data_IF_736047361857
#
_entry.id   IF_736047361857
#
_cell.length_a   1.000
_cell.length_b   1.000
_cell.length_c   1.000
_cell.angle_alpha   90.00
_cell.angle_beta   90.00
_cell.angle_gamma   90.00
#
_symmetry.space_group_name_H-M   'P 1'
#
loop_
_entity.id
_entity.type
_entity.pdbx_description
1 polymer ?
#
# COMPACT_ATOMS: atom_id res chain seq x y z
N UNK A 1 -28.54 -76.88 10.28
CA UNK A 1 -28.22 -75.98 10.97
C UNK A 1 -27.62 -74.57 10.37
N UNK A 2 -28.63 -73.55 9.92
CA UNK A 2 -28.87 -72.25 9.47
C UNK A 2 -28.10 -71.20 10.53
N UNK A 3 -26.77 -70.71 10.37
CA UNK A 3 -26.37 -69.42 10.85
C UNK A 3 -26.73 -68.31 10.61
N UNK A 4 -28.40 -67.63 10.77
CA UNK A 4 -28.05 -66.62 10.40
C UNK A 4 -27.41 -65.49 10.90
N UNK A 5 -26.50 -64.58 9.83
CA UNK A 5 -25.46 -63.41 10.28
C UNK A 5 -26.37 -62.65 10.24
N UNK A 6 -26.69 -61.91 11.77
CA UNK A 6 -27.07 -60.57 11.55
C UNK A 6 -26.08 -59.77 11.56
N UNK A 7 -26.78 -58.80 10.01
CA UNK A 7 -26.13 -57.90 9.72
C UNK A 7 -26.85 -56.95 10.62
N UNK A 8 -26.13 -56.52 11.73
CA UNK A 8 -26.78 -54.89 12.32
C UNK A 8 -26.06 -54.00 11.82
N UNK A 9 -26.07 -53.48 10.67
CA UNK A 9 -25.66 -51.87 10.11
C UNK A 9 -26.13 -51.44 11.42
N UNK A 10 -24.90 -50.91 12.07
CA UNK A 10 -24.99 -49.74 13.16
C UNK A 10 -25.64 -48.76 12.59
N UNK A 11 -26.72 -48.54 12.78
CA UNK A 11 -27.57 -46.36 12.42
C UNK A 11 -26.45 -46.06 12.59
N UNK A 12 -25.92 -45.19 11.94
CA UNK A 12 -24.83 -43.78 11.91
C UNK A 12 -25.68 -43.18 13.24
N UNK A 13 -25.01 -42.97 14.55
CA UNK A 13 -25.53 -42.15 15.70
C UNK A 13 -26.23 -40.84 15.17
N UNK A 14 -27.09 -40.20 15.25
CA UNK A 14 -27.49 -39.43 14.74
C UNK A 14 -26.98 -37.66 15.44
N UNK A 15 -26.77 -38.21 16.76
CA UNK A 15 -26.22 -37.48 17.31
C UNK A 15 -24.36 -36.90 16.94
N UNK A 16 -23.89 -37.72 16.94
CA UNK A 16 -22.40 -38.01 16.40
C UNK A 16 -22.51 -37.14 14.84
N UNK A 17 -23.48 -37.71 13.83
CA UNK A 17 -23.52 -36.98 12.73
C UNK A 17 -23.85 -35.79 12.71
N UNK A 18 -24.65 -35.03 13.45
CA UNK A 18 -25.33 -33.53 13.89
C UNK A 18 -24.17 -32.65 14.34
N UNK A 19 -22.85 -33.57 15.21
CA UNK A 19 -21.89 -33.19 15.58
C UNK A 19 -20.74 -32.73 14.78
N UNK A 20 -20.87 -33.28 13.97
CA UNK A 20 -20.05 -33.74 12.79
C UNK A 20 -19.97 -32.40 11.70
N UNK A 21 -21.12 -32.40 11.42
CA UNK A 21 -21.97 -31.09 10.63
C UNK A 21 -21.79 -29.76 10.91
N UNK A 22 -21.96 -29.46 12.50
CA UNK A 22 -21.73 -28.45 13.42
C UNK A 22 -20.19 -28.17 13.24
N UNK A 23 -19.51 -28.79 13.21
CA UNK A 23 -17.67 -28.70 13.29
C UNK A 23 -18.06 -28.73 11.78
N UNK A 24 -18.06 -29.00 11.10
CA UNK A 24 -17.27 -28.59 10.10
C UNK A 24 -18.01 -27.26 9.33
N UNK A 25 -19.40 -26.80 9.57
CA UNK A 25 -19.74 -25.63 9.52
C UNK A 25 -18.73 -24.19 9.90
N UNK A 26 -18.95 -24.61 11.14
CA UNK A 26 -17.90 -23.86 12.02
C UNK A 26 -16.47 -23.65 11.69
N UNK A 27 -16.11 -24.39 11.05
CA UNK A 27 -14.43 -24.70 10.02
C UNK A 27 -14.51 -23.66 9.00
N UNK A 28 -15.52 -24.13 8.28
CA UNK A 28 -15.43 -23.41 7.15
C UNK A 28 -15.80 -21.81 7.17
N UNK A 29 -16.69 -21.57 8.01
CA UNK A 29 -16.86 -20.35 8.77
C UNK A 29 -15.65 -19.58 9.20
N UNK A 30 -14.59 -20.03 9.96
CA UNK A 30 -13.68 -19.79 10.38
C UNK A 30 -12.58 -19.03 9.69
N UNK A 31 -12.54 -20.88 8.38
CA UNK A 31 -11.35 -20.58 7.52
C UNK A 31 -11.90 -19.39 6.20
N UNK A 32 -12.99 -18.95 6.53
CA UNK A 32 -13.64 -18.37 5.26
C UNK A 32 -13.11 -16.49 6.07
N UNK A 33 -13.45 -16.73 7.42
CA UNK A 33 -13.27 -15.64 7.85
C UNK A 33 -11.58 -15.17 8.31
N UNK A 34 -10.68 -15.70 8.11
CA UNK A 34 -9.27 -15.66 7.94
C UNK A 34 -8.91 -15.08 6.93
N UNK A 35 -9.61 -15.77 5.64
CA UNK A 35 -9.39 -15.68 3.91
C UNK A 35 -9.76 -14.02 3.97
N UNK A 36 -10.87 -13.91 4.45
CA UNK A 36 -11.15 -12.28 4.40
C UNK A 36 -10.19 -11.49 5.15
N UNK A 37 -9.96 -11.98 6.27
CA UNK A 37 -9.27 -11.37 7.10
C UNK A 37 -7.76 -10.68 6.33
N UNK A 38 -7.04 -11.54 5.82
CA UNK A 38 -5.67 -11.77 5.01
C UNK A 38 -6.06 -10.81 3.42
N UNK A 39 -7.02 -10.86 3.19
CA UNK A 39 -7.58 -10.41 1.74
C UNK A 39 -7.63 -8.87 2.29
N UNK A 40 -8.38 -8.84 3.32
CA UNK A 40 -8.86 -7.17 3.07
C UNK A 40 -7.53 -6.27 3.62
N UNK A 41 -6.53 -7.14 4.55
CA UNK A 41 -5.77 -6.44 5.47
C UNK A 41 -3.96 -6.64 4.35
N UNK A 42 -4.02 -7.41 3.81
CA UNK A 42 -2.89 -7.24 2.78
C UNK A 42 -2.52 -7.24 0.54
N UNK A 43 -3.73 -6.55 0.94
CA UNK A 43 -3.50 -5.42 -0.70
C UNK A 43 -3.20 -4.35 -0.97
N UNK A 44 -1.89 -4.33 -1.01
CA UNK A 44 -1.13 -3.29 -1.32
C UNK A 44 -1.99 -2.61 -2.53
N UNK A 45 -2.60 -1.57 -2.15
CA UNK A 45 -3.14 -0.65 -3.18
C UNK A 45 -2.54 0.04 -4.01
N UNK A 46 -2.04 -0.54 -5.16
CA UNK A 46 -1.37 0.26 -5.81
C UNK A 46 -2.05 1.82 -6.31
N UNK A 47 -1.74 2.82 -5.87
CA UNK A 47 -2.40 3.64 -6.48
C UNK A 47 -1.91 4.27 -7.66
N UNK A 48 -2.62 5.01 -8.91
CA UNK A 48 -2.28 5.18 -10.29
C UNK A 48 -1.10 5.79 -9.89
N UNK A 49 -0.25 5.82 -10.89
CA UNK A 49 1.05 6.37 -11.09
C UNK A 49 1.06 7.97 -10.29
N UNK A 50 1.91 7.91 -9.83
CA UNK A 50 2.22 9.25 -9.05
C UNK A 50 3.41 9.92 -10.06
N UNK A 51 2.97 11.29 -10.50
CA UNK A 51 3.91 11.83 -11.56
C UNK A 51 4.67 13.32 -10.48
N UNK A 52 5.93 13.52 -10.35
CA UNK A 52 6.98 14.15 -10.07
C UNK A 52 7.43 14.86 -10.82
N UNK A 53 7.01 16.41 -11.06
CA UNK A 53 7.45 17.71 -11.79
C UNK A 53 8.58 18.42 -11.40
N UNK A 54 9.49 18.68 -11.62
CA UNK A 54 10.72 19.42 -11.02
C UNK A 54 10.63 20.61 -12.04
N UNK A 55 9.91 21.26 -11.42
CA UNK A 55 9.98 22.79 -12.15
C UNK A 55 11.61 23.46 -11.89
N UNK A 56 12.41 23.01 -11.27
CA UNK A 56 13.92 23.75 -10.75
C UNK A 56 14.71 23.60 -11.23
N UNK A 57 15.70 24.48 -11.44
CA UNK A 57 17.06 24.24 -12.38
C UNK A 57 17.59 23.26 -12.08
N UNK A 58 17.63 22.67 -10.83
CA UNK A 58 18.20 21.80 -10.24
C UNK A 58 17.95 19.79 -10.29
N UNK A 59 18.93 19.06 -10.45
CA UNK A 59 18.40 17.29 -10.20
C UNK A 59 18.12 17.69 -8.68
N UNK A 60 17.05 17.08 -8.43
CA UNK A 60 16.68 16.65 -6.32
C UNK A 60 16.12 15.60 -6.83
N UNK A 61 16.24 14.96 -5.55
CA UNK A 61 16.06 13.63 -5.02
C UNK A 61 15.09 13.97 -4.04
N UNK A 62 14.13 12.86 -4.67
CA UNK A 62 12.44 12.98 -3.57
C UNK A 62 12.47 11.27 -2.95
N UNK A 63 11.85 12.00 -1.71
CA UNK A 63 11.65 10.87 -0.96
C UNK A 63 10.30 10.68 -0.09
N UNK A 64 9.55 9.86 -0.53
CA UNK A 64 8.40 9.35 -0.11
C UNK A 64 8.54 8.98 1.01
N UNK A 65 7.86 9.62 2.14
CA UNK A 65 7.52 9.01 3.23
C UNK A 65 6.03 8.88 4.13
N UNK A 66 5.73 7.35 4.17
CA UNK A 66 4.43 7.13 4.92
C UNK A 66 3.69 7.85 6.07
N UNK A 67 2.72 7.41 6.26
CA UNK A 67 1.62 7.59 7.43
C UNK A 67 2.64 6.95 9.15
N UNK A 68 3.85 5.96 8.88
CA UNK A 68 4.55 5.58 9.95
C UNK A 68 6.20 5.93 10.18
N UNK A 69 6.18 6.98 9.34
CA UNK A 69 7.58 7.55 9.36
C UNK A 69 8.86 6.77 8.35
N UNK A 70 8.21 5.43 7.48
CA UNK A 70 8.85 4.86 6.49
C UNK A 70 9.42 5.58 5.08
N UNK A 71 10.56 5.59 5.20
CA UNK A 71 11.02 6.54 3.34
C UNK A 71 11.07 5.63 2.54
N UNK A 72 10.73 5.77 1.64
CA UNK A 72 10.79 5.35 0.22
C UNK A 72 11.64 6.20 -1.07
N UNK A 73 12.91 6.46 -1.63
CA UNK A 73 13.53 6.92 -2.08
C UNK A 73 12.91 7.01 -3.35
N UNK A 74 12.38 8.05 -3.98
CA UNK A 74 11.87 7.75 -5.37
C UNK A 74 13.03 8.05 -6.44
N UNK A 75 14.30 8.47 -6.12
CA UNK A 75 15.49 8.94 -7.24
C UNK A 75 15.05 10.10 -7.92
N UNK A 76 16.36 10.46 -8.30
CA UNK A 76 16.40 11.60 -8.81
C UNK A 76 15.80 11.99 -10.11
N UNK A 77 15.53 13.11 -10.03
CA UNK A 77 14.53 14.04 -10.99
C UNK A 77 15.27 15.16 -11.62
N UNK A 78 15.63 15.03 -12.85
CA UNK A 78 16.57 16.39 -13.61
C UNK A 78 15.58 17.18 -13.66
N UNK A 79 16.26 18.55 -13.56
CA UNK A 79 15.73 20.15 -14.10
C UNK A 79 14.68 20.23 -15.03
N UNK A 80 13.32 20.55 -15.20
CA UNK A 80 12.63 21.04 -15.64
C UNK A 80 11.72 19.49 -16.15
N UNK A 81 11.71 18.22 -15.63
CA UNK A 81 11.36 16.86 -16.37
C UNK A 81 9.85 16.80 -14.80
N UNK A 82 9.10 15.94 -16.03
CA UNK A 82 8.06 15.59 -15.01
C UNK A 82 8.69 14.20 -15.27
N UNK A 83 8.23 12.85 -14.22
CA UNK A 83 8.71 11.56 -13.91
C UNK A 83 7.56 11.12 -13.15
N UNK A 84 6.93 10.08 -13.62
CA UNK A 84 5.76 8.98 -13.45
C UNK A 84 6.46 7.83 -12.88
N UNK A 85 5.78 7.53 -11.61
CA UNK A 85 6.37 6.80 -11.09
C UNK A 85 5.26 5.35 -10.12
N UNK A 86 5.43 4.35 -10.53
CA UNK A 86 4.46 3.66 -10.08
C UNK A 86 4.66 3.46 -8.14
N UNK A 87 4.08 4.02 -7.18
CA UNK A 87 4.05 3.85 -5.89
C UNK A 87 3.17 3.19 -4.81
N UNK A 88 3.58 1.98 -3.85
CA UNK A 88 2.87 1.35 -2.90
C UNK A 88 1.96 2.84 -2.49
N UNK A 89 0.89 1.94 -1.82
CA UNK A 89 0.08 3.34 -1.26
C UNK A 89 0.70 3.45 -0.02
N UNK A 90 1.30 4.74 0.57
CA UNK A 90 1.27 4.87 1.67
C UNK A 90 1.06 4.71 3.49
N UNK A 91 -0.66 4.63 2.56
CA UNK A 91 -2.04 5.15 3.77
C UNK A 91 -2.75 6.31 3.51
N UNK A 92 -2.94 6.98 4.26
CA UNK A 92 -3.89 7.92 4.67
C UNK A 92 -2.88 9.24 4.13
N UNK A 93 -2.27 9.19 4.53
CA UNK A 93 -0.86 10.34 4.31
C UNK A 93 0.02 10.72 3.90
N UNK A 94 0.72 11.36 2.46
CA UNK A 94 1.81 11.37 1.63
C UNK A 94 2.46 12.38 2.20
N UNK A 95 3.70 12.30 2.55
CA UNK A 95 5.12 12.92 2.46
C UNK A 95 5.64 12.96 2.01
N UNK A 96 6.25 14.14 0.37
CA UNK A 96 7.21 14.15 -0.13
C UNK A 96 8.24 15.15 -0.05
N UNK A 97 9.39 14.89 0.60
CA UNK A 97 10.08 15.26 1.42
C UNK A 97 11.52 15.42 -0.02
N UNK A 98 11.91 16.89 -0.99
CA UNK A 98 12.89 16.82 -1.71
C UNK A 98 13.93 17.07 -1.34
N UNK A 99 15.41 17.06 -1.67
CA UNK A 99 16.39 17.34 -1.48
C UNK A 99 17.63 17.60 -2.78
N UNK A 100 18.34 18.35 -2.13
CA UNK A 100 19.56 19.02 -2.93
C UNK A 100 20.79 18.56 -2.28
N UNK A 101 21.68 16.87 -2.66
CA UNK A 101 22.22 16.41 -1.82
C UNK A 101 21.66 16.17 -0.45
N UNK A 102 22.40 16.98 0.90
CA UNK A 102 22.15 16.54 2.33
C UNK A 102 20.93 17.01 3.08
N UNK A 103 20.48 18.64 1.65
CA UNK A 103 19.64 19.63 2.04
C UNK A 103 18.71 19.48 1.70
N UNK A 104 17.26 19.45 2.82
CA UNK A 104 16.03 19.41 2.42
C UNK A 104 15.66 20.78 2.11
N UNK A 105 15.05 21.01 0.34
CA UNK A 105 14.84 21.96 -0.37
C UNK A 105 12.96 22.18 -0.30
N UNK A 106 12.21 21.80 -0.43
CA UNK A 106 11.15 21.18 0.13
C UNK A 106 10.56 20.46 0.96
N UNK A 107 9.19 20.37 1.16
CA UNK A 107 7.80 19.60 1.68
C UNK A 107 7.14 19.81 1.46
N UNK A 108 6.53 18.43 1.55
CA UNK A 108 5.09 18.33 0.89
C UNK A 108 4.25 17.27 1.60
N UNK A 109 2.94 18.06 2.08
CA UNK A 109 2.32 16.62 2.43
C UNK A 109 0.44 16.65 2.12
N UNK A 110 0.45 15.46 1.39
CA UNK A 110 -1.04 15.73 0.72
C UNK A 110 -1.55 14.44 2.05
N UNK A 111 -2.96 14.64 2.08
CA UNK A 111 -4.07 13.77 1.81
C UNK A 111 -4.75 12.59 0.67
N UNK A 112 -4.61 11.57 0.80
CA UNK A 112 -4.82 11.15 -0.95
C UNK A 112 -5.60 11.88 -1.64
N UNK A 113 -6.80 12.40 -1.05
CA UNK A 113 -8.26 12.41 -1.75
C UNK A 113 -7.13 14.15 -2.65
N UNK A 114 -6.63 15.01 -1.23
CA UNK A 114 -6.03 16.19 -1.64
C UNK A 114 -5.12 15.55 -3.08
N UNK A 115 -4.48 14.65 -3.15
CA UNK A 115 -3.47 14.63 -4.44
C UNK A 115 -3.95 14.07 -5.54
N UNK A 116 -5.32 13.11 -5.33
CA UNK A 116 -6.12 12.52 -6.57
C UNK A 116 -6.74 13.99 -6.87
N UNK A 117 -7.16 14.91 -6.60
CA UNK A 117 -7.59 16.10 -6.71
C UNK A 117 -6.38 16.76 -7.81
N UNK A 118 -5.08 16.54 -7.49
CA UNK A 118 -4.20 17.08 -8.35
C UNK A 118 -3.99 16.30 -9.78
N UNK A 119 -4.76 15.34 -9.94
CA UNK A 119 -4.33 14.61 -10.69
C UNK A 119 -3.31 13.30 -10.21
N UNK A 120 -2.52 13.21 -9.30
CA UNK A 120 -1.52 11.65 -8.88
C UNK A 120 -0.36 12.92 -9.06
N UNK A 121 -0.52 14.04 -9.14
CA UNK A 121 0.70 15.28 -9.59
C UNK A 121 1.86 16.51 -8.51
N UNK A 122 2.85 15.79 -8.13
CA UNK A 122 3.40 16.81 -7.42
C UNK A 122 4.42 17.58 -8.13
N UNK A 123 4.27 18.81 -7.28
CA UNK A 123 5.32 19.98 -7.99
C UNK A 123 6.10 20.33 -7.51
N UNK A 124 7.53 20.08 -7.64
CA UNK A 124 8.20 20.93 -7.06
C UNK A 124 8.17 22.25 -7.90
N UNK A 125 7.94 23.16 -6.85
CA UNK A 125 8.01 24.74 -7.64
C UNK A 125 9.23 25.46 -7.81
N UNK A 126 9.56 25.76 -9.08
CA UNK A 126 10.78 26.78 -8.67
C UNK A 126 11.65 27.65 -8.46
N UNK A 127 10.42 27.95 -7.38
CA UNK A 127 10.99 28.78 -6.21
C UNK A 127 11.94 27.90 -4.92
N UNK A 128 11.52 26.15 -4.63
CA UNK A 128 11.94 25.72 -4.04
C UNK A 128 13.63 25.81 -4.03
N UNK A 129 14.56 26.44 -5.18
CA UNK A 129 15.97 26.29 -4.74
C UNK A 129 16.22 27.65 -5.30
N UNK A 130 15.99 28.67 -4.98
CA UNK A 130 16.24 29.85 -4.53
C UNK A 130 17.01 30.40 -4.18
N UNK A 131 17.31 29.69 -2.76
CA UNK A 131 18.36 30.04 -1.87
C UNK A 131 19.66 29.44 -2.32
N UNK A 132 19.33 28.08 -2.80
CA UNK A 132 20.83 27.50 -3.16
C UNK A 132 21.39 28.11 -4.49
N UNK A 133 20.53 28.85 -5.40
CA UNK A 133 20.48 29.66 -6.33
C UNK A 133 21.39 30.94 -5.87
N UNK A 134 20.85 31.15 -5.06
CA UNK A 134 21.66 33.03 -4.53
C UNK A 134 23.01 32.27 -3.67
N UNK A 135 22.79 31.26 -3.34
CA UNK A 135 24.00 30.85 -2.46
C UNK A 135 25.16 30.47 -3.61
N UNK A 136 25.17 30.35 -4.76
CA UNK A 136 25.92 30.17 -6.09
C UNK A 136 25.80 28.72 -6.64
N UNK A 137 24.93 27.59 -5.76
CA UNK A 137 24.75 26.16 -6.70
C UNK A 137 24.05 26.42 -7.84
N UNK A 138 24.83 25.66 -8.27
CA UNK A 138 24.45 25.49 -9.98
C UNK A 138 24.21 23.84 -9.92
#
# INVERSE_FOLDING_TARGET
MNARLDDRVAEPDLVVTALLVVAAALYLAFAGWLIAVQVGAGGMRHVPVVTIDNQTHMTLEVVLVDQHGDRLTLGAHPPGRSRRLEVADPGSSWTFETFYGPRQVDLQTFDRAALARQGWTVRIPATATTDLEQAGFR
#
